data_IF_587268592672
#
_entry.id   IF_587268592672
#
_cell.length_a   1.000
_cell.length_b   1.000
_cell.length_c   1.000
_cell.angle_alpha   90.00
_cell.angle_beta   90.00
_cell.angle_gamma   90.00
#
_symmetry.space_group_name_H-M   'P 1'
#
loop_
_entity.id
_entity.type
_entity.pdbx_description
1 polymer ?
#
# COMPACT_ATOMS: atom_id res chain seq x y z
N UNK A 1 -24.71 -39.56 10.11
CA UNK A 1 -23.65 -38.63 10.70
C UNK A 1 -22.30 -38.34 9.93
N UNK A 2 -22.17 -37.88 8.74
CA UNK A 2 -21.64 -37.72 7.72
C UNK A 2 -20.73 -36.18 8.44
N UNK A 3 -19.35 -36.13 8.56
CA UNK A 3 -18.47 -35.52 9.55
C UNK A 3 -17.73 -35.07 8.04
N UNK A 4 -18.22 -34.50 7.05
CA UNK A 4 -17.28 -33.33 5.70
C UNK A 4 -16.82 -32.93 6.62
N UNK A 5 -15.46 -33.08 6.41
CA UNK A 5 -13.77 -32.14 6.10
C UNK A 5 -13.86 -31.30 5.34
N UNK A 6 -13.64 -30.08 5.90
CA UNK A 6 -13.56 -28.58 5.22
C UNK A 6 -11.98 -29.31 4.65
N UNK A 7 -11.99 -29.18 3.26
CA UNK A 7 -10.75 -29.55 2.84
C UNK A 7 -9.54 -28.34 2.48
N UNK A 8 -8.97 -28.26 3.49
CA UNK A 8 -8.00 -27.31 3.10
C UNK A 8 -7.52 -27.47 1.76
N UNK A 9 -7.84 -26.81 1.12
CA UNK A 9 -7.32 -25.71 0.05
C UNK A 9 -5.91 -25.07 -0.01
N UNK A 10 -4.94 -25.88 -1.09
CA UNK A 10 -3.63 -25.78 -0.72
C UNK A 10 -3.83 -24.36 -1.61
N UNK A 11 -3.81 -23.31 -0.53
CA UNK A 11 -4.49 -22.27 -1.71
C UNK A 11 -2.62 -21.35 -1.96
N UNK A 12 -2.53 -21.63 -3.69
CA UNK A 12 -1.44 -21.43 -4.46
C UNK A 12 -0.96 -20.15 -4.15
N UNK A 13 0.00 -19.85 -3.98
CA UNK A 13 0.93 -18.04 -4.01
C UNK A 13 0.48 -17.21 -5.61
N UNK A 14 -0.26 -16.04 -4.86
CA UNK A 14 -0.22 -15.35 -6.00
C UNK A 14 0.60 -14.03 -6.31
N UNK A 15 1.37 -14.27 -7.09
CA UNK A 15 2.98 -13.50 -7.15
C UNK A 15 2.56 -12.36 -8.27
N UNK A 16 2.71 -11.20 -7.84
CA UNK A 16 2.86 -10.13 -8.58
C UNK A 16 1.69 -9.74 -9.53
N UNK A 17 0.77 -10.08 -8.48
CA UNK A 17 -1.23 -9.88 -8.84
C UNK A 17 -2.30 -9.77 -8.74
N UNK A 18 -2.39 -8.07 -8.25
CA UNK A 18 -3.00 -7.47 -7.22
C UNK A 18 -3.43 -6.41 -7.12
N UNK A 19 -4.70 -5.88 -6.31
CA UNK A 19 -4.93 -4.52 -6.32
C UNK A 19 -5.08 -3.92 -5.09
N UNK A 20 -4.01 -3.64 -5.04
CA UNK A 20 -3.67 -2.63 -3.11
C UNK A 20 -4.65 -1.09 -3.17
N UNK A 21 -5.74 -1.19 -2.30
CA UNK A 21 -6.04 0.21 -1.98
C UNK A 21 -6.11 0.59 -0.69
N UNK A 22 -5.75 1.58 -0.47
CA UNK A 22 -5.21 2.48 0.51
C UNK A 22 -5.99 3.45 0.86
N UNK A 23 -6.89 3.25 2.18
CA UNK A 23 -7.66 4.25 2.56
C UNK A 23 -7.26 5.02 3.48
N UNK A 24 -7.11 6.80 3.62
CA UNK A 24 -6.44 7.48 4.31
C UNK A 24 -7.07 9.16 4.75
N UNK A 25 -7.23 9.25 5.80
CA UNK A 25 -7.06 10.84 6.28
C UNK A 25 -6.99 11.53 5.06
N UNK A 26 -7.47 12.56 5.00
CA UNK A 26 -7.01 13.85 3.79
C UNK A 26 -6.35 14.90 4.25
N UNK A 27 -4.99 14.86 3.54
CA UNK A 27 -4.06 15.90 4.58
C UNK A 27 -3.19 14.55 5.03
N UNK A 28 -2.79 13.65 5.44
CA UNK A 28 -2.08 12.77 6.33
C UNK A 28 -0.75 12.61 6.05
N UNK A 29 -0.41 13.13 4.55
CA UNK A 29 0.62 12.84 4.26
C UNK A 29 0.92 11.73 3.20
N UNK A 30 -1.02 11.00 2.80
CA UNK A 30 -0.30 9.48 2.23
C UNK A 30 0.13 9.34 0.89
N UNK A 31 -0.06 10.53 0.24
CA UNK A 31 0.82 10.40 -1.42
C UNK A 31 1.90 10.29 -1.28
N UNK A 32 2.82 10.59 -0.45
CA UNK A 32 4.22 10.27 -0.18
C UNK A 32 4.42 8.49 -0.35
N UNK A 33 3.59 7.80 0.80
CA UNK A 33 3.59 6.67 1.34
C UNK A 33 3.39 5.92 -0.53
N UNK A 34 1.81 6.51 -1.10
CA UNK A 34 1.54 5.30 -2.10
C UNK A 34 2.24 5.72 -3.04
N UNK A 35 3.48 6.47 -3.24
CA UNK A 35 3.98 6.73 -4.40
C UNK A 35 5.33 6.09 -4.20
N UNK A 36 5.88 5.91 -3.27
CA UNK A 36 6.74 5.27 -2.22
C UNK A 36 6.24 3.62 -2.65
N UNK A 37 5.29 3.22 -2.78
CA UNK A 37 4.73 1.37 -2.72
C UNK A 37 5.07 1.53 -4.15
N UNK A 38 4.13 2.11 -4.91
CA UNK A 38 3.69 2.64 -6.42
C UNK A 38 5.56 2.41 -7.15
N UNK A 39 6.62 3.11 -6.69
CA UNK A 39 8.12 3.12 -7.04
C UNK A 39 8.65 1.86 -6.64
N UNK A 40 8.61 1.66 -5.59
CA UNK A 40 9.18 0.26 -4.96
C UNK A 40 8.89 -0.98 -5.82
N UNK A 41 7.58 -1.53 -6.14
CA UNK A 41 7.07 -1.98 -7.01
C UNK A 41 7.74 -2.04 -8.46
N UNK A 42 7.16 -0.73 -9.06
CA UNK A 42 7.82 -0.31 -10.45
C UNK A 42 9.50 -0.60 -10.74
N UNK A 43 10.25 -0.67 -9.29
CA UNK A 43 12.01 -0.68 -9.45
C UNK A 43 12.27 -2.19 -9.31
N UNK A 44 11.17 -3.36 -8.93
CA UNK A 44 11.60 -4.35 -8.89
C UNK A 44 10.79 -4.91 -10.22
N UNK A 45 10.65 -4.20 -10.99
CA UNK A 45 9.84 -4.15 -12.44
C UNK A 45 9.01 -4.94 -12.99
N UNK A 46 8.45 -4.93 -12.16
CA UNK A 46 6.99 -5.33 -11.91
C UNK A 46 5.97 -4.39 -12.46
N UNK A 47 4.70 -4.59 -13.89
CA UNK A 47 4.15 -3.69 -14.27
C UNK A 47 3.02 -3.13 -13.28
N UNK A 48 3.08 -1.91 -12.82
CA UNK A 48 1.74 -1.32 -12.41
C UNK A 48 1.39 0.21 -12.52
N UNK A 49 0.47 0.29 -12.21
CA UNK A 49 -0.48 1.90 -12.39
C UNK A 49 -0.96 2.29 -11.19
N UNK A 50 -0.99 3.23 -11.02
CA UNK A 50 -1.74 3.68 -9.40
C UNK A 50 -2.89 4.93 -9.92
N UNK A 51 -3.87 5.26 -8.90
CA UNK A 51 -4.73 5.79 -9.36
C UNK A 51 -5.04 6.50 -7.90
N UNK A 52 -5.13 7.91 -7.62
CA UNK A 52 -5.16 8.83 -6.73
C UNK A 52 -6.85 8.89 -7.13
N UNK A 53 -7.80 8.80 -6.13
CA UNK A 53 -9.25 9.09 -6.05
C UNK A 53 -9.59 9.73 -4.84
N UNK A 54 -9.75 11.28 -5.61
CA UNK A 54 -10.56 12.15 -4.35
C UNK A 54 -12.05 12.39 -4.63
N UNK A 55 -12.31 12.46 -3.50
CA UNK A 55 -14.04 12.80 -3.42
C UNK A 55 -14.11 14.26 -4.06
N UNK A 56 -15.19 14.75 -4.55
CA UNK A 56 -15.36 16.22 -4.84
C UNK A 56 -15.67 16.97 -3.60
N UNK A 57 -15.15 17.19 -2.75
CA UNK A 57 -15.59 18.00 -1.39
C UNK A 57 -14.08 18.45 -1.21
N UNK A 58 -13.95 19.81 -0.32
CA UNK A 58 -12.87 20.49 -0.09
C UNK A 58 -12.30 20.01 1.06
N UNK A 59 -12.69 19.61 1.97
CA UNK A 59 -12.28 19.30 2.83
C UNK A 59 -13.37 17.98 3.82
N UNK A 60 -12.60 17.10 4.42
CA UNK A 60 -12.91 16.07 5.62
C UNK A 60 -13.61 14.93 5.32
N UNK A 61 -13.27 14.16 3.98
CA UNK A 61 -13.65 12.96 3.26
C UNK A 61 -12.20 12.30 2.77
N UNK A 62 -11.85 10.84 3.04
CA UNK A 62 -10.65 9.82 2.72
C UNK A 62 -10.25 10.54 1.83
N UNK A 63 -9.08 10.35 1.47
CA UNK A 63 -8.32 10.14 0.21
C UNK A 63 -7.82 8.58 0.05
N UNK A 64 -8.19 8.04 -1.45
CA UNK A 64 -8.47 6.48 -1.77
C UNK A 64 -7.24 6.65 -2.95
N UNK A 65 -5.98 5.75 -2.52
CA UNK A 65 -5.25 5.40 -3.26
C UNK A 65 -5.44 3.86 -3.71
N UNK A 66 -5.71 3.68 -5.33
CA UNK A 66 -5.33 2.08 -5.86
C UNK A 66 -3.96 2.25 -6.49
N UNK A 67 -3.64 1.14 -5.91
CA UNK A 67 -2.42 0.76 -7.01
C UNK A 67 -2.49 -0.70 -7.75
N UNK A 68 -2.58 -0.98 -8.82
CA UNK A 68 -2.46 -2.52 -9.77
C UNK A 68 -1.57 -2.81 -9.86
N UNK A 69 -0.61 -3.99 -9.32
CA UNK A 69 0.28 -4.73 -9.69
C UNK A 69 -0.42 -6.03 -10.75
N UNK A 70 0.73 -6.03 -11.13
CA UNK A 70 0.08 -7.00 -12.54
C UNK A 70 1.56 -7.97 -13.59
N UNK A 71 2.18 -8.82 -13.29
CA UNK A 71 3.11 -9.80 -14.23
C UNK A 71 2.68 -9.78 -15.49
N UNK A 72 1.52 -9.88 -16.09
CA UNK A 72 1.68 -9.32 -17.56
C UNK A 72 1.17 -8.41 -17.96
N UNK A 73 1.02 -7.49 -17.39
CA UNK A 73 1.04 -5.47 -17.86
C UNK A 73 -0.53 -5.38 -17.86
N UNK A 74 -1.44 -6.31 -17.33
CA UNK A 74 -3.15 -5.77 -16.72
C UNK A 74 -2.70 -4.74 -15.98
N UNK A 75 -2.65 -3.77 -16.08
CA UNK A 75 -2.76 -2.73 -14.70
C UNK A 75 -3.94 -1.81 -14.97
N UNK A 76 -4.81 -2.23 -15.95
CA UNK A 76 -5.99 -1.14 -15.36
C UNK A 76 -6.54 -1.07 -14.46
N UNK A 77 -7.21 -0.12 -13.99
CA UNK A 77 -8.08 -0.54 -12.65
C UNK A 77 -9.12 -1.40 -13.10
N UNK A 78 -9.01 -2.18 -11.58
CA UNK A 78 -10.48 -3.46 -11.19
C UNK A 78 -11.04 -2.86 -10.10
N UNK A 79 -12.13 -3.18 -9.96
CA UNK A 79 -13.50 -2.71 -9.31
C UNK A 79 -13.31 -3.39 -7.72
N UNK A 80 -12.91 -4.60 -7.66
CA UNK A 80 -12.23 -4.90 -6.45
C UNK A 80 -11.27 -4.81 -6.07
N UNK A 81 -10.94 -4.67 -4.59
CA UNK A 81 -9.61 -4.59 -4.09
C UNK A 81 -9.16 -6.36 -3.40
N UNK A 82 -7.80 -6.49 -3.93
CA UNK A 82 -7.42 -7.93 -3.34
C UNK A 82 -6.95 -7.39 -2.16
N UNK A 83 -6.25 -6.13 -1.42
CA UNK A 83 -5.55 -5.87 -0.34
C UNK A 83 -5.99 -4.42 -0.04
N UNK A 84 -6.55 -4.47 1.11
CA UNK A 84 -7.29 -2.72 1.57
C UNK A 84 -6.20 -2.40 2.98
N UNK A 85 -5.39 -1.26 2.79
CA UNK A 85 -4.78 -0.44 4.14
C UNK A 85 -5.83 0.26 4.60
N UNK A 86 -6.78 0.08 5.37
CA UNK A 86 -7.70 1.11 6.42
C UNK A 86 -7.24 2.42 7.31
N UNK A 87 -6.60 3.39 6.82
CA UNK A 87 -5.98 4.12 8.30
C UNK A 87 -7.50 5.00 8.65
N UNK A 88 -8.45 5.26 7.88
CA UNK A 88 -9.20 6.34 8.37
C UNK A 88 -9.94 5.80 9.02
N UNK A 89 -10.85 6.03 10.49
CA UNK A 89 -11.81 5.48 11.00
C UNK A 89 -13.23 5.75 10.50
N UNK A 90 -13.38 6.86 10.14
CA UNK A 90 -14.22 7.63 9.98
C UNK A 90 -15.39 6.41 8.36
N UNK A 91 -14.42 6.27 7.48
CA UNK A 91 -14.61 5.30 6.54
C UNK A 91 -14.42 3.88 6.36
N UNK A 92 -13.62 3.26 7.29
CA UNK A 92 -13.42 2.13 7.85
C UNK A 92 -14.43 0.69 7.16
N UNK A 93 -14.94 1.09 7.66
CA UNK A 93 -16.69 0.44 7.87
C UNK A 93 -16.66 0.11 6.48
N UNK A 94 -17.20 0.96 5.79
CA UNK A 94 -17.03 1.31 3.60
C UNK A 94 -16.16 0.97 3.11
N UNK A 95 -15.22 0.63 3.66
CA UNK A 95 -13.71 1.07 2.59
C UNK A 95 -13.31 -0.76 2.97
N UNK A 96 -13.71 -1.23 4.14
CA UNK A 96 -13.81 -2.90 4.27
C UNK A 96 -15.10 -3.51 3.37
N UNK A 97 -16.07 -2.85 3.47
CA UNK A 97 -17.63 -3.41 2.65
C UNK A 97 -17.06 -3.69 1.06
N UNK A 98 -15.86 -2.34 0.70
CA UNK A 98 -15.67 -2.78 -0.67
C UNK A 98 -14.70 -3.73 -1.32
N UNK A 99 -14.04 -4.17 -0.15
CA UNK A 99 -12.52 -5.50 -0.40
C UNK A 99 -13.56 -6.30 -0.64
N UNK A 100 -13.42 -7.19 -1.71
CA UNK A 100 -13.73 -8.72 -1.90
C UNK A 100 -13.98 -9.64 -0.93
N UNK A 101 -14.44 -10.50 -0.96
CA UNK A 101 -14.36 -11.86 -0.30
C UNK A 101 -13.13 -12.64 -0.41
N UNK A 102 -12.33 -12.76 1.02
CA UNK A 102 -11.14 -13.44 0.81
C UNK A 102 -9.52 -12.17 0.87
N UNK A 103 -10.20 -10.86 0.85
CA UNK A 103 -9.30 -10.32 0.49
C UNK A 103 -8.41 -10.08 1.87
N UNK A 104 -7.25 -9.20 1.71
CA UNK A 104 -6.07 -8.69 3.09
C UNK A 104 -6.97 -7.70 3.42
N UNK A 105 -7.10 -7.63 4.87
CA UNK A 105 -7.44 -6.36 5.45
C UNK A 105 -6.17 -5.86 6.43
N UNK A 106 -5.73 -4.96 6.35
CA UNK A 106 -4.32 -4.12 6.87
C UNK A 106 -5.04 -3.09 7.75
N UNK A 107 -5.01 -2.81 8.88
CA UNK A 107 -5.62 -2.06 9.86
C UNK A 107 -5.49 -1.16 11.11
N UNK A 108 -5.73 -0.60 12.02
CA UNK A 108 -5.56 0.24 12.67
C UNK A 108 -5.94 -0.77 13.57
N UNK A 109 -5.37 -1.07 14.96
CA UNK A 109 -5.77 -2.57 15.54
C UNK A 109 -7.14 -1.91 16.03
N UNK A 110 -7.24 -0.33 16.67
CA UNK A 110 -8.33 0.24 17.55
C UNK A 110 -9.99 0.38 16.51
N UNK A 111 -9.34 -0.23 15.20
CA UNK A 111 -11.03 -0.34 14.36
C UNK A 111 -11.95 -1.56 14.77
N UNK A 112 -11.02 -2.46 15.09
CA UNK A 112 -11.83 -3.49 15.21
C UNK A 112 -12.56 -4.18 14.16
N UNK A 113 -11.80 -4.73 12.64
CA UNK A 113 -12.57 -4.79 11.74
C UNK A 113 -13.05 -6.30 11.43
N UNK A 114 -12.66 -6.98 12.19
CA UNK A 114 -12.39 -7.80 12.09
C UNK A 114 -13.85 -9.07 12.12
N UNK A 115 -14.90 -8.52 12.90
CA UNK A 115 -15.82 -9.16 13.22
C UNK A 115 -17.00 -8.52 12.33
N UNK A 116 -16.61 -7.14 11.44
CA UNK A 116 -17.71 -6.94 10.22
C UNK A 116 -17.50 -7.94 8.96
N UNK A 117 -15.82 -8.55 9.07
CA UNK A 117 -15.31 -8.84 7.68
C UNK A 117 -15.29 -10.40 8.08
N UNK A 118 -15.67 -11.70 8.79
CA UNK A 118 -15.27 -12.79 8.74
C UNK A 118 -14.56 -13.84 8.01
N UNK A 119 -15.06 -13.33 6.94
CA UNK A 119 -14.31 -13.63 5.55
C UNK A 119 -13.08 -13.14 4.70
N UNK A 120 -12.65 -12.01 5.64
CA UNK A 120 -11.56 -11.81 4.96
C UNK A 120 -10.35 -12.10 5.87
N UNK A 121 -9.46 -11.43 5.53
CA UNK A 121 -7.55 -11.69 6.25
C UNK A 121 -7.25 -11.06 6.67
N UNK A 122 -6.88 -10.92 8.31
CA UNK A 122 -7.10 -9.45 8.71
C UNK A 122 -5.61 -9.59 9.69
N UNK A 123 -5.12 -8.41 9.29
CA UNK A 123 -3.95 -8.05 9.85
C UNK A 123 -4.06 -6.73 10.40
N UNK A 124 -4.42 -6.68 11.99
CA UNK A 124 -4.63 -5.79 12.78
C UNK A 124 -3.28 -5.05 13.19
N UNK A 125 -2.49 -3.74 12.95
CA UNK A 125 -1.66 -3.38 13.35
C UNK A 125 -1.77 -2.28 14.48
N UNK A 126 -0.89 -2.05 15.59
CA UNK A 126 -1.08 -0.89 16.33
C UNK A 126 -0.49 0.15 15.79
N UNK A 127 -0.78 0.73 14.74
CA UNK A 127 0.25 2.05 13.97
C UNK A 127 -0.15 3.17 15.03
N UNK A 128 -0.94 3.73 16.30
CA UNK A 128 -0.73 4.58 16.47
C UNK A 128 0.06 3.81 18.35
N UNK A 129 0.30 2.99 18.08
CA UNK A 129 1.47 2.33 19.51
C UNK A 129 2.98 2.78 18.55
N UNK A 130 2.83 2.19 17.22
CA UNK A 130 4.27 2.17 16.57
C UNK A 130 4.69 3.38 16.95
N UNK A 131 4.01 4.54 15.74
CA UNK A 131 4.52 5.90 15.53
C UNK A 131 4.50 6.63 16.86
N UNK A 132 4.18 6.08 18.33
CA UNK A 132 4.68 6.58 19.42
C UNK A 132 6.00 6.37 19.80
N UNK A 133 5.71 4.84 19.30
CA UNK A 133 7.50 4.91 19.81
C UNK A 133 8.98 5.39 19.16
N UNK A 134 8.33 4.80 17.60
CA UNK A 134 9.33 5.36 16.68
C UNK A 134 9.47 6.70 16.14
N UNK A 135 8.38 7.46 16.98
CA UNK A 135 8.69 9.15 16.57
C UNK A 135 8.45 9.80 17.84
N UNK A 136 9.01 10.32 18.25
CA UNK A 136 9.03 11.17 19.52
C UNK A 136 8.31 12.04 19.27
N UNK A 137 8.21 13.23 18.05
CA UNK A 137 7.58 14.71 17.99
C UNK A 137 6.67 14.18 17.16
N UNK A 138 5.33 14.83 17.98
CA UNK A 138 3.62 14.68 17.82
C UNK A 138 3.53 14.95 17.10
N UNK A 139 3.84 16.63 16.45
CA UNK A 139 3.73 17.28 15.08
C UNK A 139 4.00 16.37 13.85
N UNK A 140 5.50 15.36 14.46
CA UNK A 140 5.70 14.86 13.35
C UNK A 140 4.80 13.53 12.61
N UNK A 141 4.51 13.09 13.68
CA UNK A 141 3.58 11.78 14.10
C UNK A 141 2.61 11.49 13.04
N UNK A 142 1.41 12.43 12.85
CA UNK A 142 0.59 12.31 11.70
C UNK A 142 1.18 12.54 10.27
N UNK A 143 1.91 12.66 9.82
CA UNK A 143 2.79 12.67 8.45
C UNK A 143 3.69 11.47 8.18
N UNK A 144 4.06 10.60 9.17
CA UNK A 144 5.14 9.82 9.26
C UNK A 144 4.36 8.30 9.41
N UNK A 145 3.55 8.40 10.29
CA UNK A 145 1.81 7.45 10.13
C UNK A 145 2.12 6.28 9.26
N UNK A 146 1.86 7.20 7.83
CA UNK A 146 2.02 6.47 7.02
C UNK A 146 3.08 5.48 6.16
N UNK A 147 4.07 6.06 6.83
CA UNK A 147 4.97 5.17 6.24
C UNK A 147 5.15 3.95 7.22
N UNK A 148 4.70 3.44 8.08
CA UNK A 148 4.20 2.20 9.05
C UNK A 148 3.57 1.32 7.92
N UNK A 149 2.44 1.78 7.19
CA UNK A 149 1.73 0.67 6.53
C UNK A 149 2.99 0.13 5.47
N UNK A 150 3.75 1.24 4.68
CA UNK A 150 4.91 0.88 3.63
C UNK A 150 5.80 -0.27 4.09
N UNK A 151 6.48 -0.19 5.25
CA UNK A 151 6.81 -1.00 6.15
C UNK A 151 6.51 -2.68 6.21
N UNK A 152 4.63 -2.44 6.94
CA UNK A 152 4.37 -3.78 7.03
C UNK A 152 4.08 -4.08 5.56
N UNK A 153 3.48 -3.53 4.60
CA UNK A 153 3.09 -4.32 2.95
C UNK A 153 4.76 -4.79 2.57
N UNK A 154 5.43 -3.87 2.85
CA UNK A 154 6.94 -4.39 2.40
C UNK A 154 7.23 -5.71 3.02
N UNK A 155 6.86 -5.95 4.29
CA UNK A 155 7.24 -7.19 5.28
C UNK A 155 6.50 -8.55 4.71
N UNK A 156 4.92 -8.19 4.79
CA UNK A 156 4.13 -8.93 4.16
C UNK A 156 4.16 -9.64 3.35
N UNK A 157 4.74 -8.82 2.06
CA UNK A 157 4.38 -9.41 0.59
C UNK A 157 5.81 -9.45 0.32
N UNK A 158 6.55 -9.55 0.82
CA UNK A 158 8.18 -9.72 0.71
C UNK A 158 9.03 -8.68 -0.64
N UNK A 159 8.40 -7.46 -0.39
CA UNK A 159 9.34 -6.38 -1.75
C UNK A 159 10.30 -6.15 -0.83
N UNK A 160 10.89 -5.94 -1.84
CA UNK A 160 12.58 -5.04 -1.60
C UNK A 160 12.68 -4.43 -0.95
N UNK A 161 13.37 -4.14 0.43
CA UNK A 161 13.63 -3.03 0.84
C UNK A 161 14.49 -2.16 0.48
N UNK A 162 15.82 -2.12 -0.72
CA UNK A 162 16.22 -1.97 -1.31
C UNK A 162 15.87 -1.12 -2.48
N UNK A 163 14.67 -1.36 -2.96
CA UNK A 163 13.86 -0.57 -4.11
C UNK A 163 12.61 0.37 -2.83
N UNK A 164 12.39 0.10 -2.24
CA UNK A 164 11.51 0.78 -1.64
C UNK A 164 12.16 1.81 -0.69
N UNK A 165 13.83 2.13 -0.38
CA UNK A 165 14.86 3.15 0.03
C UNK A 165 14.86 3.65 -0.74
N UNK A 166 15.39 3.38 -2.35
CA UNK A 166 15.43 4.24 -3.59
C UNK A 166 14.35 5.06 -3.70
N UNK A 167 12.73 4.37 -3.56
CA UNK A 167 11.78 5.06 -3.80
C UNK A 167 11.38 6.19 -2.99
N UNK A 168 11.57 6.04 -1.67
CA UNK A 168 11.83 6.89 -0.80
C UNK A 168 12.59 7.87 -0.98
N UNK A 169 14.02 7.48 -1.38
CA UNK A 169 15.03 8.50 -1.94
C UNK A 169 14.20 9.92 -3.57
N UNK A 170 13.87 8.98 -4.49
CA UNK A 170 13.05 9.57 -5.41
C UNK A 170 12.03 10.36 -5.06
N UNK A 171 11.08 10.01 -4.12
CA UNK A 171 9.72 10.56 -3.88
C UNK A 171 10.12 11.75 -2.68
N UNK A 172 11.16 11.71 -2.18
CA UNK A 172 11.43 12.92 -1.52
C UNK A 172 12.86 13.84 -1.85
N UNK A 173 13.36 13.23 -3.07
CA UNK A 173 14.49 14.09 -3.54
C UNK A 173 14.84 15.87 -3.11
N UNK A 174 15.45 15.97 -2.48
CA UNK A 174 16.21 17.06 -2.07
C UNK A 174 15.48 17.84 -0.51
N UNK A 175 14.76 16.84 -0.16
CA UNK A 175 14.24 16.38 1.31
C UNK A 175 14.79 15.48 2.32
N UNK A 176 16.42 15.63 2.41
CA UNK A 176 16.81 14.86 3.22
C UNK A 176 16.11 14.95 4.88
N UNK A 177 16.13 16.05 5.49
CA UNK A 177 15.29 15.53 7.07
C UNK A 177 13.82 14.97 6.85
N UNK A 178 13.08 14.64 5.90
CA UNK A 178 11.81 13.89 5.61
C UNK A 178 12.50 12.68 5.19
N UNK A 179 13.62 12.35 4.58
CA UNK A 179 14.13 10.71 4.57
C UNK A 179 14.35 10.49 5.97
N UNK A 180 15.15 11.33 6.77
CA UNK A 180 16.05 10.91 7.99
C UNK A 180 14.83 10.74 9.07
N UNK A 181 13.13 11.07 8.86
CA UNK A 181 12.63 10.67 9.76
C UNK A 181 11.70 9.62 9.23
N UNK A 182 11.34 9.64 7.70
CA UNK A 182 10.52 8.68 7.32
C UNK A 182 10.84 7.15 6.97
N UNK A 183 12.26 7.24 7.03
CA UNK A 183 12.88 5.82 6.48
C UNK A 183 12.81 5.24 7.86
N UNK A 184 13.68 5.14 9.38
CA UNK A 184 13.27 4.31 10.56
C UNK A 184 11.94 4.12 11.09
N UNK A 185 11.22 4.86 10.54
CA UNK A 185 9.54 4.80 10.90
C UNK A 185 9.37 3.53 10.06
N UNK A 186 9.68 3.46 8.58
CA UNK A 186 9.38 1.98 7.67
C UNK A 186 10.13 0.99 7.84
N UNK A 187 11.50 1.17 8.36
CA UNK A 187 12.00 0.25 8.48
C UNK A 187 11.67 -0.49 10.07
N UNK A 188 11.25 -0.02 11.46
CA UNK A 188 10.68 0.28 12.30
C UNK A 188 9.74 -1.00 12.19
N UNK A 189 8.81 -0.46 11.33
CA UNK A 189 7.32 -1.40 10.81
C UNK A 189 7.78 -2.69 10.12
N UNK A 190 8.69 -2.41 9.55
CA UNK A 190 8.96 -3.58 8.66
C UNK A 190 9.60 -4.93 9.74
N UNK A 191 10.40 -4.76 10.46
CA UNK A 191 11.18 -5.31 11.68
C UNK A 191 9.98 -5.69 12.40
N UNK A 192 9.31 -4.55 12.91
CA UNK A 192 7.89 -5.28 14.21
C UNK A 192 7.00 -6.41 13.46
N UNK A 193 6.42 -6.14 11.67
CA UNK A 193 5.96 -7.03 11.14
C UNK A 193 6.70 -8.45 11.17
N UNK A 194 7.84 -8.53 11.04
CA UNK A 194 8.67 -9.49 10.63
C UNK A 194 8.19 -10.29 12.31
N UNK A 195 8.42 -9.74 12.84
CA UNK A 195 7.65 -10.35 14.57
C UNK A 195 6.99 -10.75 14.89
N UNK A 196 5.45 -9.82 14.78
CA UNK A 196 4.49 -9.98 15.24
C UNK A 196 3.25 -10.65 14.21
N UNK A 197 3.78 -10.18 13.43
CA UNK A 197 2.60 -10.79 12.01
C UNK A 197 2.65 -12.24 11.80
N UNK A 198 1.70 -12.68 11.85
CA UNK A 198 1.85 -14.06 10.74
C UNK A 198 1.35 -14.25 9.50
N UNK A 199 1.92 -14.46 8.87
CA UNK A 199 1.37 -14.17 6.89
C UNK A 199 1.00 -15.26 7.05
N UNK A 200 -0.43 -15.54 6.67
CA UNK A 200 -1.45 -16.24 6.62
C UNK A 200 -2.29 -15.91 5.03
N UNK A 201 -2.20 -14.71 4.19
CA UNK A 201 -2.67 -14.46 2.72
C UNK A 201 -1.39 -15.20 1.46
N UNK A 202 -2.04 -15.40 0.43
CA UNK A 202 -1.54 -15.39 -0.61
C UNK A 202 -0.44 -14.84 -1.47
N UNK A 203 -0.73 -13.33 -0.86
CA UNK A 203 -0.19 -12.67 -1.74
C UNK A 203 1.53 -12.18 -2.00
N UNK A 204 2.47 -12.58 -2.72
CA UNK A 204 3.62 -11.97 -3.19
C UNK A 204 4.36 -11.20 -4.10
N UNK A 205 5.15 -10.68 -3.59
CA UNK A 205 6.64 -9.81 -4.50
C UNK A 205 7.54 -10.61 -5.34
N UNK A 206 7.20 -10.78 -6.33
CA UNK A 206 8.96 -11.19 -6.82
C UNK A 206 9.30 -9.98 -7.88
N UNK A 207 10.79 -9.88 -7.52
CA UNK A 207 11.73 -9.23 -8.42
C UNK A 207 10.98 -9.82 -10.28
N UNK A 208 11.17 -8.94 -10.95
CA UNK A 208 10.97 -9.59 -12.70
C UNK A 208 12.22 -7.94 -13.43
N UNK A 209 11.74 -8.33 -14.94
CA UNK A 209 12.21 -7.46 -15.67
C UNK A 209 11.26 -6.49 -16.62
N UNK A 210 9.63 -6.74 -16.29
CA UNK A 210 8.73 -6.04 -17.48
C UNK A 210 8.64 -5.18 -17.65
N UNK A 211 9.35 -4.16 -17.09
CA UNK A 211 9.51 -2.79 -17.02
C UNK A 211 10.89 -2.08 -17.43
N UNK A 212 11.82 -2.92 -18.19
CA UNK A 212 13.37 -2.89 -18.45
C UNK A 212 12.74 -1.48 -19.35
N UNK A 213 13.54 -0.08 -19.71
CA UNK A 213 13.12 0.96 -20.27
C UNK A 213 12.04 1.59 -20.98
N UNK A 214 11.48 1.13 -19.24
CA UNK A 214 9.99 2.08 -19.51
C UNK A 214 10.26 2.96 -17.95
N UNK A 215 9.36 4.19 -18.04
CA UNK A 215 9.36 4.81 -16.90
C UNK A 215 7.95 5.44 -16.41
N UNK A 216 7.94 5.26 -15.42
CA UNK A 216 6.71 6.10 -14.69
C UNK A 216 6.28 7.67 -14.41
N UNK A 217 5.10 7.66 -15.50
CA UNK A 217 4.17 9.01 -15.76
C UNK A 217 2.95 9.32 -15.61
N UNK A 218 2.80 10.71 -15.23
CA UNK A 218 1.19 10.72 -14.57
C UNK A 218 1.22 11.27 -16.51
N UNK A 219 -0.42 11.37 -16.05
CA UNK A 219 -1.45 11.35 -17.84
C UNK A 219 -0.73 13.15 -18.15
N UNK A 220 -0.91 13.87 -16.91
CA UNK A 220 -0.72 15.41 -17.70
C UNK A 220 0.82 15.59 -18.41
N UNK A 221 1.60 14.99 -17.28
CA UNK A 221 3.20 14.99 -18.06
C UNK A 221 3.26 14.45 -18.98
N UNK A 222 2.91 13.17 -18.83
CA UNK A 222 2.91 12.36 -20.61
C UNK A 222 2.50 12.98 -21.98
N UNK A 223 1.08 13.92 -21.62
CA UNK A 223 0.87 14.84 -22.56
C UNK A 223 1.62 16.06 -22.48
N UNK A 224 2.08 17.19 -21.65
CA UNK A 224 2.99 17.47 -22.11
C UNK A 224 4.20 17.66 -22.45
N UNK A 225 4.74 16.77 -21.93
CA UNK A 225 6.05 15.85 -23.04
C UNK A 225 5.83 15.44 -24.65
N UNK A 226 4.28 14.58 -24.96
CA UNK A 226 4.57 15.28 -26.00
C UNK A 226 3.91 15.83 -26.90
N UNK A 227 3.81 16.99 -26.39
CA UNK A 227 3.20 17.99 -27.36
C UNK A 227 4.57 18.93 -27.25
N UNK A 228 5.10 18.68 -26.39
CA UNK A 228 6.74 19.92 -26.89
C UNK A 228 7.81 18.51 -27.46
N UNK A 229 7.42 17.25 -27.46
CA UNK A 229 8.18 16.78 -28.45
C UNK A 229 7.48 16.31 -29.95
N UNK A 230 6.54 16.51 -30.08
CA UNK A 230 5.76 17.43 -31.53
C UNK A 230 5.65 18.70 -31.77
N UNK A 231 5.93 19.28 -31.34
CA UNK A 231 6.69 20.92 -31.94
C UNK A 231 5.93 22.11 -31.78
N UNK A 232 5.14 21.79 -30.87
CA UNK A 232 3.94 22.75 -29.71
C UNK A 232 5.08 23.46 -28.92
#
# INVERSE_FOLDING_TARGET
MSTTGVSEAETGTIVNDFVLHVATANGSGSQTSNMVLLRALFGMGIPVSGKNLFPSNIQGLPTWFTIRANKDGYIARKQDADIVVCMNPETSDEDVEAAREGAVLIYEESLNLSDKRPDCIHYAVPFKKLIAECCPDLRLRKLVINMLYVGVCAQLFSMDMDEIKKALGVQLAGKQKAIDINQPALEFAYNWAAENLKKVDPFSVEKMNANEGKIIIEGNAATALGLMFGGV
#
